data_IF_277993222191
#
_entry.id   IF_277993222191
#
_cell.length_a   1.000
_cell.length_b   1.000
_cell.length_c   1.000
_cell.angle_alpha   90.00
_cell.angle_beta   90.00
_cell.angle_gamma   90.00
#
_symmetry.space_group_name_H-M   'P 1'
#
loop_
_entity.id
_entity.type
_entity.pdbx_description
1 polymer ?
#
# COMPACT_ATOMS: atom_id res chain seq x y z
N UNK A 1 -39.06 -8.23 18.48
CA UNK A 1 -38.34 -8.11 17.14
C UNK A 1 -37.69 -7.25 16.68
N UNK A 2 -38.04 -5.88 16.84
CA UNK A 2 -37.62 -4.35 16.47
C UNK A 2 -36.09 -4.43 17.46
N UNK A 3 -36.29 -4.75 18.62
CA UNK A 3 -34.93 -4.30 19.75
C UNK A 3 -33.87 -5.47 19.04
N UNK A 4 -34.20 -6.74 18.50
CA UNK A 4 -33.07 -7.60 18.09
C UNK A 4 -32.43 -7.15 17.03
N UNK A 5 -33.30 -6.41 15.82
CA UNK A 5 -33.04 -5.71 14.54
C UNK A 5 -31.91 -4.89 15.30
N UNK A 6 -31.87 -3.86 15.70
CA UNK A 6 -31.44 -2.93 16.25
C UNK A 6 -30.18 -2.98 16.89
N UNK A 7 -29.76 -4.67 18.21
CA UNK A 7 -29.06 -4.54 18.35
C UNK A 7 -27.80 -5.38 17.08
N UNK A 8 -28.19 -6.09 16.71
CA UNK A 8 -27.59 -6.72 15.01
C UNK A 8 -26.71 -5.71 14.60
N UNK A 9 -28.02 -4.74 14.17
CA UNK A 9 -27.37 -3.42 13.17
C UNK A 9 -26.14 -2.54 13.98
N UNK A 10 -26.37 -2.60 15.17
CA UNK A 10 -25.21 -2.14 16.10
C UNK A 10 -23.90 -2.75 16.27
N UNK A 11 -24.18 -3.74 15.65
CA UNK A 11 -23.16 -5.07 16.39
C UNK A 11 -22.25 -4.76 14.73
N UNK A 12 -22.62 -4.82 13.99
CA UNK A 12 -22.02 -4.68 12.59
C UNK A 12 -21.29 -3.27 12.39
N UNK A 13 -22.12 -2.39 12.53
CA UNK A 13 -21.66 -1.14 12.93
C UNK A 13 -19.83 -1.18 13.63
N UNK A 14 -19.98 -2.14 14.66
CA UNK A 14 -19.25 -1.66 16.18
C UNK A 14 -17.74 -3.06 15.39
N UNK A 15 -18.66 -3.97 14.11
CA UNK A 15 -17.25 -4.92 13.46
C UNK A 15 -16.46 -3.97 12.20
N UNK A 16 -17.23 -2.97 11.80
CA UNK A 16 -16.90 -1.83 10.66
C UNK A 16 -15.59 -1.38 11.16
N UNK A 17 -15.02 -1.19 12.12
CA UNK A 17 -13.73 -0.46 12.64
C UNK A 17 -12.90 -1.38 12.86
N UNK A 18 -12.86 -1.98 11.36
CA UNK A 18 -11.69 -3.08 11.53
C UNK A 18 -10.40 -2.05 11.30
N UNK A 19 -9.80 -2.23 12.06
CA UNK A 19 -8.08 -1.04 12.52
C UNK A 19 -7.78 -1.71 11.09
N UNK A 20 -7.19 -0.52 9.82
CA UNK A 20 -6.98 -0.87 8.32
C UNK A 20 -5.60 -1.64 9.07
N UNK A 21 -5.60 -2.83 8.74
CA UNK A 21 -4.94 -4.04 8.75
C UNK A 21 -3.49 -3.46 8.12
N UNK A 22 -2.57 -2.59 8.36
CA UNK A 22 -1.26 -2.00 7.91
C UNK A 22 -1.05 -3.36 6.79
N UNK A 23 -1.22 -3.10 5.44
CA UNK A 23 -0.97 -3.81 4.22
C UNK A 23 0.54 -4.28 4.39
N UNK A 24 0.79 -5.39 3.61
CA UNK A 24 2.39 -5.93 3.66
C UNK A 24 3.55 -5.16 3.04
N UNK A 25 2.99 -4.08 1.84
CA UNK A 25 3.56 -3.03 1.82
C UNK A 25 4.18 -2.11 2.49
N UNK A 26 3.24 -1.71 3.52
CA UNK A 26 3.61 -0.62 4.02
C UNK A 26 3.82 -1.60 5.36
N UNK A 27 3.84 -2.48 6.14
CA UNK A 27 4.61 -3.20 7.43
C UNK A 27 5.89 -3.46 6.82
N UNK A 28 6.09 -3.92 5.73
CA UNK A 28 7.51 -4.23 5.02
C UNK A 28 8.52 -3.07 4.37
N UNK A 29 7.86 -1.97 4.71
CA UNK A 29 8.86 -0.96 3.71
C UNK A 29 9.63 -0.15 5.27
N UNK A 30 10.87 -0.71 4.75
CA UNK A 30 12.65 -0.15 5.56
C UNK A 30 12.99 0.73 4.38
N UNK A 31 13.23 2.30 5.27
CA UNK A 31 13.77 3.16 4.25
C UNK A 31 15.49 3.87 4.79
N UNK A 32 16.59 3.81 4.57
CA UNK A 32 17.47 4.27 5.07
C UNK A 32 18.41 5.06 3.66
N UNK A 33 19.04 6.05 4.35
CA UNK A 33 19.81 6.89 3.43
C UNK A 33 21.34 7.11 4.39
N UNK A 34 21.66 7.56 3.05
CA UNK A 34 23.55 7.71 3.05
C UNK A 34 24.20 8.91 3.68
N UNK A 35 22.97 9.73 4.03
CA UNK A 35 23.00 11.48 4.16
C UNK A 35 24.09 12.24 3.31
N UNK A 36 24.30 11.41 1.98
CA UNK A 36 24.78 12.01 0.89
C UNK A 36 24.46 12.48 -0.58
N UNK A 37 23.72 11.52 -0.80
CA UNK A 37 23.07 11.25 -2.12
C UNK A 37 22.06 10.28 -2.37
N UNK A 38 21.46 9.53 -1.36
CA UNK A 38 21.01 8.14 -2.14
C UNK A 38 19.82 7.73 -0.47
N UNK A 39 18.48 7.57 -0.75
CA UNK A 39 17.47 6.67 -0.25
C UNK A 39 17.31 5.42 -0.61
N UNK A 40 17.43 4.74 -0.08
CA UNK A 40 17.52 3.08 -0.04
C UNK A 40 16.45 2.39 0.30
N UNK A 41 15.28 2.32 0.18
CA UNK A 41 14.05 0.96 0.45
C UNK A 41 13.83 -0.32 -0.41
N UNK A 42 13.46 -0.68 1.14
CA UNK A 42 13.04 -2.35 0.61
C UNK A 42 11.48 -2.46 1.20
N UNK A 43 10.82 -3.23 0.36
CA UNK A 43 9.59 -3.73 1.35
C UNK A 43 9.12 -4.74 -0.07
N UNK A 44 8.33 -5.83 0.27
CA UNK A 44 7.45 -7.14 0.20
C UNK A 44 6.28 -6.78 -0.58
N UNK A 45 5.64 -7.59 -1.33
CA UNK A 45 3.88 -7.91 -1.32
C UNK A 45 4.28 -9.57 -1.96
N UNK A 46 2.71 -9.58 -2.13
CA UNK A 46 2.65 -11.04 -2.09
C UNK A 46 2.28 -11.04 -3.96
N UNK A 47 3.05 -12.25 -4.36
CA UNK A 47 3.07 -12.26 -5.67
C UNK A 47 1.68 -12.50 -6.47
N UNK A 48 0.69 -12.83 -5.66
CA UNK A 48 -0.39 -12.91 -6.20
C UNK A 48 -1.09 -11.17 -6.33
N UNK A 49 -0.65 -10.65 -5.42
CA UNK A 49 -1.41 -9.33 -5.56
C UNK A 49 -0.10 -8.50 -6.38
N UNK A 50 0.70 -8.54 -6.59
CA UNK A 50 1.68 -8.25 -7.53
C UNK A 50 1.38 -8.49 -8.87
N UNK A 51 0.72 -9.45 -9.14
CA UNK A 51 0.50 -9.89 -10.67
C UNK A 51 -1.28 -9.66 -11.29
N UNK A 52 -1.92 -9.31 -9.81
CA UNK A 52 -3.02 -8.13 -10.33
C UNK A 52 -3.42 -6.98 -10.09
N UNK A 53 -2.67 -6.07 -8.72
CA UNK A 53 -2.04 -4.82 -9.67
C UNK A 53 -0.79 -4.53 -8.65
N UNK A 54 0.37 -4.20 -9.46
CA UNK A 54 1.20 -3.95 -8.77
C UNK A 54 1.05 -2.69 -9.01
N UNK A 55 1.99 -2.61 -7.43
CA UNK A 55 2.36 -1.07 -6.46
C UNK A 55 3.92 -0.59 -6.82
N UNK A 56 3.91 0.89 -6.86
CA UNK A 56 5.00 1.60 -7.03
C UNK A 56 4.71 2.46 -6.08
N UNK A 57 6.15 2.76 -5.41
CA UNK A 57 6.92 3.33 -4.20
C UNK A 57 6.85 4.72 -4.72
N UNK A 58 6.04 5.53 -3.99
CA UNK A 58 6.69 7.09 -4.01
C UNK A 58 6.65 8.10 -2.95
N UNK A 59 7.98 8.27 -2.87
CA UNK A 59 8.55 9.50 -1.86
C UNK A 59 8.12 10.75 -1.91
N UNK A 60 7.98 11.61 -0.59
CA UNK A 60 7.34 13.19 -0.92
C UNK A 60 8.41 13.50 0.67
N UNK A 61 9.72 14.28 0.35
CA UNK A 61 10.41 15.07 1.22
C UNK A 61 9.57 16.38 1.65
N UNK A 62 9.60 16.68 2.40
CA UNK A 62 8.89 17.74 3.28
C UNK A 62 9.41 19.36 2.91
N UNK A 63 10.54 19.12 2.30
CA UNK A 63 11.52 20.11 2.03
C UNK A 63 11.37 20.48 0.46
N UNK A 64 10.83 19.60 -0.08
CA UNK A 64 10.78 19.96 -1.57
C UNK A 64 9.20 19.91 -1.67
N UNK A 65 8.36 19.13 -0.80
CA UNK A 65 7.00 18.55 -1.12
C UNK A 65 6.90 18.35 -2.45
N UNK A 66 7.55 17.37 -3.47
CA UNK A 66 7.26 16.99 -4.77
C UNK A 66 6.92 15.45 -4.12
N UNK A 67 6.12 14.86 -4.80
CA UNK A 67 5.58 13.61 -4.76
C UNK A 67 6.71 12.52 -6.12
N UNK A 68 8.15 11.70 -5.63
CA UNK A 68 8.91 11.38 -6.55
C UNK A 68 8.59 9.78 -6.81
N UNK A 69 8.80 9.34 -7.66
CA UNK A 69 8.47 7.77 -8.13
C UNK A 69 9.93 7.24 -7.22
N UNK A 70 9.82 6.12 -7.10
CA UNK A 70 11.10 5.44 -6.45
C UNK A 70 11.51 4.76 -7.45
N UNK A 71 12.39 4.32 -7.79
CA UNK A 71 13.39 3.22 -8.65
C UNK A 71 13.18 2.05 -8.15
N UNK A 72 12.87 1.40 -8.38
CA UNK A 72 12.60 -0.06 -8.02
C UNK A 72 12.80 -1.11 -8.53
N UNK A 73 13.77 -1.94 -8.26
CA UNK A 73 13.60 -3.66 -8.40
C UNK A 73 13.50 -4.60 -8.30
N UNK A 74 13.06 -5.64 -8.59
CA UNK A 74 12.67 -7.35 -7.89
C UNK A 74 14.52 -7.82 -7.85
N UNK A 75 14.49 -7.77 -6.00
CA UNK A 75 15.71 -8.76 -5.65
C UNK A 75 15.69 -9.88 -6.55
N UNK A 76 16.71 -10.49 -7.04
CA UNK A 76 16.66 -11.84 -7.84
C UNK A 76 17.83 -13.11 -6.61
N UNK A 77 17.16 -13.03 -5.97
CA UNK A 77 17.72 -14.71 -5.50
C UNK A 77 19.20 -15.25 -5.03
N UNK A 78 19.61 -14.38 -4.78
CA UNK A 78 21.03 -15.06 -4.51
C UNK A 78 21.47 -14.86 -3.06
N UNK A 79 20.36 -14.24 -2.76
CA UNK A 79 20.68 -14.23 -0.84
C UNK A 79 19.93 -14.44 0.19
N UNK A 80 19.11 -15.09 -0.29
CA UNK A 80 17.36 -15.42 0.72
C UNK A 80 16.98 -17.10 0.38
N UNK A 81 17.63 -17.53 1.49
CA UNK A 81 17.58 -19.41 1.82
C UNK A 81 16.19 -19.51 1.47
N UNK A 82 15.26 -20.57 0.50
CA UNK A 82 14.37 -21.43 0.46
C UNK A 82 12.84 -20.64 1.31
N UNK A 83 12.78 -19.42 1.48
CA UNK A 83 11.21 -19.10 2.25
C UNK A 83 11.07 -18.73 0.72
N UNK A 84 10.30 -19.34 0.17
CA UNK A 84 8.71 -18.91 -0.38
C UNK A 84 7.98 -18.05 -1.49
N UNK A 85 8.28 -18.67 -3.13
CA UNK A 85 7.35 -17.68 -3.80
C UNK A 85 6.21 -17.36 -4.14
N UNK A 86 5.96 -17.25 -2.55
CA UNK A 86 4.43 -16.24 -2.21
C UNK A 86 4.91 -14.82 -1.86
N UNK A 87 6.11 -14.34 -1.42
CA UNK A 87 6.59 -13.00 -1.88
C UNK A 87 7.70 -12.39 -2.54
N UNK A 88 6.97 -11.51 -3.36
CA UNK A 88 8.49 -10.41 -4.24
C UNK A 88 8.75 -9.59 -3.09
N UNK A 89 9.96 -9.57 -2.86
CA UNK A 89 10.92 -8.47 -2.81
C UNK A 89 11.80 -7.32 -3.52
N UNK A 90 11.40 -6.67 -2.96
CA UNK A 90 11.72 -5.02 -3.89
C UNK A 90 12.79 -4.04 -2.97
N UNK A 91 14.07 -3.85 -4.02
CA UNK A 91 14.77 -2.90 -3.53
C UNK A 91 14.20 -1.47 -4.49
N UNK A 92 14.74 -0.25 -3.87
CA UNK A 92 13.89 1.13 -4.61
C UNK A 92 15.19 1.94 -4.42
N UNK A 93 15.44 2.93 -4.87
CA UNK A 93 16.03 3.73 -4.86
C UNK A 93 15.88 5.03 -5.34
N UNK A 94 16.36 6.20 -4.55
CA UNK A 94 15.52 8.25 -5.11
C UNK A 94 17.32 8.37 -4.67
N UNK A 95 17.54 9.46 -5.90
CA UNK A 95 18.95 10.32 -5.46
C UNK A 95 18.11 11.83 -5.20
N UNK A 96 18.35 12.28 -3.84
CA UNK A 96 18.30 13.51 -3.29
C UNK A 96 19.36 14.17 -2.83
N UNK A 97 19.40 15.44 -2.89
CA UNK A 97 20.89 16.76 -1.80
C UNK A 97 20.04 17.08 -0.93
N UNK A 98 19.03 16.87 -0.55
CA UNK A 98 17.67 17.70 0.60
C UNK A 98 18.06 16.70 1.61
N UNK A 99 18.65 16.78 2.76
CA UNK A 99 19.04 16.43 3.90
C UNK A 99 19.17 17.15 4.91
N UNK A 100 17.72 16.95 5.89
CA UNK A 100 17.99 17.67 6.75
C UNK A 100 17.61 16.38 8.28
N UNK A 101 18.11 17.12 9.75
CA UNK A 101 17.85 17.08 10.52
C UNK A 101 16.24 16.78 10.89
N UNK A 102 15.50 16.34 11.15
CA UNK A 102 14.17 16.83 11.58
C UNK A 102 13.43 16.71 10.09
N UNK A 103 13.48 16.56 9.06
CA UNK A 103 12.68 16.55 8.14
C UNK A 103 11.87 15.49 8.08
N UNK A 104 11.11 15.75 7.34
CA UNK A 104 10.06 13.97 7.97
C UNK A 104 9.97 13.14 5.81
N UNK A 105 10.21 12.05 5.88
CA UNK A 105 9.73 11.91 4.59
C UNK A 105 8.82 10.59 4.65
N UNK A 106 7.30 11.09 3.94
CA UNK A 106 6.37 10.41 3.63
C UNK A 106 6.16 9.50 2.42
N UNK A 107 6.02 8.26 2.69
CA UNK A 107 5.91 6.92 1.59
C UNK A 107 4.83 6.77 1.40
N UNK A 108 4.34 6.46 0.11
CA UNK A 108 3.12 6.36 -0.30
C UNK A 108 3.04 4.89 -1.63
N UNK A 109 1.79 3.95 -1.32
CA UNK A 109 1.71 2.87 -2.21
C UNK A 109 0.58 3.11 -3.59
N UNK A 110 1.15 3.59 -4.90
CA UNK A 110 -0.24 3.50 -5.82
C UNK A 110 -0.46 2.52 -6.39
N UNK A 111 -1.47 1.96 -6.95
CA UNK A 111 -1.34 1.06 -7.96
C UNK A 111 -0.96 1.85 -9.33
N UNK A 112 -0.20 0.40 -10.04
CA UNK A 112 0.63 1.09 -11.17
C UNK A 112 -0.20 1.12 -12.67
N UNK A 113 -1.58 0.94 -12.04
CA UNK A 113 -2.56 1.39 -13.49
C UNK A 113 -4.27 1.82 -12.33
N UNK A 114 -4.77 2.60 -13.01
CA UNK A 114 -5.87 3.13 -12.62
C UNK A 114 -7.18 1.97 -12.68
N UNK A 115 -7.68 1.59 -11.45
CA UNK A 115 -8.64 0.69 -10.59
C UNK A 115 -9.99 1.45 -11.49
N UNK A 116 -10.46 1.11 -11.87
CA UNK A 116 -12.39 1.54 -11.86
C UNK A 116 -12.94 0.47 -11.27
N UNK A 117 -13.91 0.74 -10.56
CA UNK A 117 -15.07 -0.25 -10.21
C UNK A 117 -16.19 0.45 -10.96
N UNK A 118 -17.08 -0.79 -11.43
CA UNK A 118 -18.19 -0.61 -11.53
C UNK A 118 -19.30 -1.00 -11.05
N UNK A 119 -20.28 -0.20 -10.70
CA UNK A 119 -21.78 -0.28 -9.76
C UNK A 119 -21.99 -0.75 -10.33
N UNK A 120 -22.98 -1.99 -10.58
CA UNK A 120 -24.22 -2.33 -11.54
C UNK A 120 -25.58 -2.27 -10.60
N UNK A 121 -26.69 -1.58 -11.08
CA UNK A 121 -27.67 -1.16 -9.56
C UNK A 121 -29.04 -1.49 -11.00
N UNK A 122 -29.75 -2.28 -10.44
CA UNK A 122 -30.95 -2.80 -11.44
C UNK A 122 -31.98 -1.81 -10.26
N UNK A 123 -32.67 -1.21 -11.35
CA UNK A 123 -33.54 -0.37 -11.15
C UNK A 123 -35.10 -0.63 -10.80
N UNK A 124 -35.31 -1.56 -10.66
CA UNK A 124 -36.70 -2.02 -11.24
C UNK A 124 -36.80 -3.40 -10.54
N UNK A 125 -36.89 -3.06 -8.87
CA UNK A 125 -37.77 -3.97 -8.42
C UNK A 125 -39.30 -3.68 -7.75
N UNK A 126 -39.28 -2.44 -7.40
CA UNK A 126 -40.59 -1.77 -7.17
C UNK A 126 -41.68 -1.68 -7.82
N UNK A 127 -42.23 -2.92 -9.10
CA UNK A 127 -43.30 -2.40 -9.03
C UNK A 127 -43.76 -3.79 -9.46
N UNK A 128 -44.48 -4.73 -8.39
CA UNK A 128 -45.63 -5.31 -8.50
C UNK A 128 -46.59 -5.56 -7.41
N UNK A 129 -47.34 -4.22 -7.02
CA UNK A 129 -48.66 -4.48 -6.10
C UNK A 129 -50.06 -4.12 -7.52
#
# INVERSE_FOLDING_TARGET
>A
MKVILILLLNLDLIFSVQAIRESIPVKSLSCYNDYNSQVTCTWMEHSEAHALVGMILYQRNDLTQENKEMFCKRQTENDLDETSDSYVHWVCHNTTDSFAIGAEDVYSFKPNKILQAELNVDLFQNGKD
#
